data_IF_808343101557
#
_entry.id   IF_808343101557
#
_cell.length_a   1.000
_cell.length_b   1.000
_cell.length_c   1.000
_cell.angle_alpha   90.00
_cell.angle_beta   90.00
_cell.angle_gamma   90.00
#
_symmetry.space_group_name_H-M   'P 1'
#
loop_
_entity.id
_entity.type
_entity.pdbx_description
1 polymer ?
#
# COMPACT_ATOMS: atom_id res chain seq x y z
N UNK A 1 -1.38 -17.04 -14.27
CA UNK A 1 -1.14 -15.78 -13.85
C UNK A 1 0.52 -14.83 -13.68
N UNK A 2 0.94 -14.18 -14.07
CA UNK A 2 2.43 -13.64 -14.22
C UNK A 2 2.75 -13.50 -13.39
N UNK A 3 3.92 -13.50 -12.64
CA UNK A 3 4.73 -12.83 -11.50
C UNK A 3 4.15 -11.48 -11.00
N UNK A 4 3.99 -10.52 -11.99
CA UNK A 4 4.12 -9.51 -12.01
C UNK A 4 2.63 -8.97 -12.00
N UNK A 5 1.30 -9.57 -12.03
CA UNK A 5 -0.14 -9.96 -11.86
C UNK A 5 -0.34 -10.19 -10.50
N UNK A 6 0.30 -11.01 -9.91
CA UNK A 6 0.69 -11.77 -8.54
C UNK A 6 0.97 -10.06 -7.65
N UNK A 7 2.33 -9.51 -7.89
CA UNK A 7 2.56 -8.27 -7.51
C UNK A 7 1.33 -7.63 -6.88
N UNK A 8 0.89 -7.19 -8.67
CA UNK A 8 0.20 -5.83 -8.50
C UNK A 8 -1.43 -6.23 -7.40
N UNK A 9 -1.60 -7.48 -7.27
CA UNK A 9 -2.73 -7.76 -5.99
C UNK A 9 -2.44 -7.55 -4.98
N UNK A 10 -1.30 -7.84 -4.45
CA UNK A 10 -0.58 -8.06 -3.30
C UNK A 10 -0.53 -6.59 -2.92
N UNK A 11 -0.01 -5.43 -3.60
CA UNK A 11 0.15 -4.07 -3.33
C UNK A 11 -1.28 -3.56 -3.38
N UNK A 12 -2.33 -4.05 -4.09
CA UNK A 12 -3.32 -3.44 -3.92
C UNK A 12 -4.16 -3.77 -2.84
N UNK A 13 -3.84 -4.86 -2.30
CA UNK A 13 -4.26 -5.36 -0.74
C UNK A 13 -3.56 -4.58 0.78
N UNK A 14 -2.08 -4.83 0.05
CA UNK A 14 -0.98 -3.38 1.18
C UNK A 14 -1.74 -2.36 1.16
N UNK A 15 -2.35 -1.26 0.08
CA UNK A 15 -2.56 -0.22 0.16
C UNK A 15 -3.73 0.01 1.10
N UNK A 16 -4.76 -0.53 0.61
CA UNK A 16 -5.89 -1.14 1.82
C UNK A 16 -5.63 -1.16 3.00
N UNK A 17 -4.69 -2.16 3.16
CA UNK A 17 -4.16 -2.48 4.65
C UNK A 17 -3.53 -1.33 5.67
N UNK A 18 -2.96 -0.18 4.68
CA UNK A 18 -2.00 0.38 5.57
C UNK A 18 -3.14 1.57 5.56
N UNK A 19 -4.18 1.76 4.98
CA UNK A 19 -5.42 2.79 5.09
C UNK A 19 -5.79 2.29 5.96
N UNK A 20 -6.25 0.75 6.36
CA UNK A 20 -6.88 0.73 7.49
C UNK A 20 -6.55 0.67 8.97
N UNK A 21 -4.83 0.62 8.68
CA UNK A 21 -4.24 0.57 9.74
C UNK A 21 -4.45 2.15 10.54
N UNK A 22 -4.23 3.13 9.59
CA UNK A 22 -4.31 4.91 9.61
C UNK A 22 -5.68 4.93 10.29
N UNK A 23 -6.90 4.32 9.90
CA UNK A 23 -8.27 4.82 10.39
C UNK A 23 -8.42 4.19 11.84
N UNK A 24 -7.75 3.14 12.27
CA UNK A 24 -7.72 1.76 13.30
C UNK A 24 -7.14 3.14 14.14
N UNK A 25 -5.90 4.03 14.25
CA UNK A 25 -4.97 4.41 15.01
C UNK A 25 -5.57 5.94 14.95
N UNK A 26 -6.89 6.36 14.05
CA UNK A 26 -7.44 7.59 14.07
C UNK A 26 -6.50 8.75 14.10
N UNK A 27 -5.57 8.43 12.41
CA UNK A 27 -4.51 9.64 12.37
C UNK A 27 -5.26 10.33 11.67
N UNK A 28 -5.50 11.93 12.34
CA UNK A 28 -6.43 13.18 11.81
C UNK A 28 -5.05 13.79 10.99
N UNK A 29 -3.96 13.83 10.87
CA UNK A 29 -2.65 14.88 10.57
C UNK A 29 -2.29 13.86 9.18
N UNK A 30 -2.56 14.63 8.18
CA UNK A 30 -2.10 14.41 6.82
C UNK A 30 -0.25 13.93 6.40
N UNK A 31 0.04 14.44 7.07
CA UNK A 31 1.98 14.29 7.40
C UNK A 31 1.94 12.71 7.85
N UNK A 32 1.22 12.91 9.28
CA UNK A 32 1.07 11.58 9.82
C UNK A 32 0.51 10.28 9.44
N UNK A 33 0.11 10.27 8.31
CA UNK A 33 -0.48 9.22 7.78
C UNK A 33 -0.30 8.81 6.57
N UNK A 34 0.55 10.26 5.57
CA UNK A 34 1.67 10.05 4.85
C UNK A 34 3.00 9.31 4.96
N UNK A 35 3.27 9.80 6.21
CA UNK A 35 4.51 8.79 6.92
C UNK A 35 4.21 7.01 7.21
N UNK A 36 3.04 6.85 7.70
CA UNK A 36 2.73 5.44 7.56
C UNK A 36 2.54 4.71 6.29
N UNK A 37 1.88 5.54 5.02
CA UNK A 37 2.10 5.49 4.34
C UNK A 37 3.42 4.74 3.23
N UNK A 38 4.02 5.86 3.61
CA UNK A 38 5.52 6.00 3.13
C UNK A 38 6.18 4.62 3.73
N UNK A 39 6.23 4.56 4.99
CA UNK A 39 7.23 3.58 6.12
C UNK A 39 6.07 2.17 5.58
N UNK A 40 4.99 1.80 5.46
CA UNK A 40 4.49 0.99 4.90
C UNK A 40 4.86 0.38 3.47
N UNK A 41 4.87 1.02 2.72
CA UNK A 41 5.57 0.65 1.52
C UNK A 41 6.99 0.48 0.86
N UNK A 42 7.69 1.17 2.01
CA UNK A 42 9.27 0.81 2.09
C UNK A 42 9.36 -0.58 2.90
N UNK A 43 8.23 -1.04 3.48
CA UNK A 43 8.77 -2.48 4.24
C UNK A 43 8.31 -3.26 2.71
N UNK A 44 7.04 -3.11 2.79
CA UNK A 44 6.37 -4.23 1.66
C UNK A 44 7.72 -4.50 0.50
N UNK A 45 7.72 -3.16 -0.17
CA UNK A 45 9.11 -3.35 -1.49
C UNK A 45 10.22 -3.68 -0.89
N UNK A 46 10.64 -3.74 0.22
CA UNK A 46 11.78 -4.64 0.73
C UNK A 46 11.27 -6.31 0.89
N UNK A 47 10.31 -6.29 1.66
CA UNK A 47 9.53 -7.69 1.41
C UNK A 47 9.22 -8.56 0.39
N UNK A 48 8.37 -7.42 -0.72
CA UNK A 48 7.97 -8.62 -1.95
C UNK A 48 9.69 -8.70 -3.01
N UNK A 49 10.22 -7.34 -3.00
CA UNK A 49 11.90 -7.37 -3.63
C UNK A 49 12.56 -8.99 -3.12
N UNK A 50 12.51 -9.50 -1.48
CA UNK A 50 13.14 -10.52 -0.85
C UNK A 50 12.45 -11.89 -1.79
N UNK A 51 11.04 -11.92 -1.80
CA UNK A 51 10.28 -13.25 -2.29
C UNK A 51 10.15 -13.15 -3.75
N UNK A 52 10.31 -12.05 -4.62
CA UNK A 52 10.04 -12.38 -5.89
C UNK A 52 11.63 -12.39 -6.38
N UNK A 53 12.94 -11.96 -5.52
CA UNK A 53 14.01 -12.02 -6.65
C UNK A 53 13.81 -12.95 -7.31
N UNK A 54 14.10 -14.51 -7.30
CA UNK A 54 14.02 -15.36 -7.54
C UNK A 54 13.46 -15.65 -9.04
N UNK A 55 11.91 -14.85 -8.98
CA UNK A 55 11.24 -14.87 -9.74
C UNK A 55 11.48 -13.68 -10.43
N UNK A 56 11.67 -12.78 -11.00
CA UNK A 56 11.71 -11.84 -12.05
C UNK A 56 13.34 -11.60 -12.05
N UNK A 57 13.61 -11.67 -13.74
CA UNK A 57 14.88 -11.50 -14.40
C UNK A 57 15.78 -9.62 -13.33
N UNK A 58 14.60 -8.94 -12.83
CA UNK A 58 15.40 -7.88 -12.67
C UNK A 58 14.38 -6.89 -11.40
N UNK A 59 14.93 -7.21 -10.30
CA UNK A 59 14.25 -7.00 -9.04
C UNK A 59 13.70 -5.13 -8.95
N UNK A 60 13.88 -4.16 -9.77
CA UNK A 60 13.52 -3.18 -9.82
C UNK A 60 12.26 -3.42 -11.01
N UNK A 61 11.98 -4.17 -11.41
CA UNK A 61 10.81 -4.12 -12.10
C UNK A 61 9.92 -4.93 -10.95
N UNK A 62 10.08 -5.17 -10.21
CA UNK A 62 9.01 -5.02 -8.81
C UNK A 62 8.65 -3.96 -8.31
N UNK A 63 9.88 -2.92 -8.28
CA UNK A 63 9.60 -1.58 -7.23
C UNK A 63 8.42 -1.04 -8.13
N UNK A 64 8.80 -0.76 -9.53
CA UNK A 64 8.53 0.43 -10.61
C UNK A 64 6.80 -0.27 -10.93
N UNK A 65 6.35 -1.95 -11.12
CA UNK A 65 5.35 -2.33 -10.97
C UNK A 65 4.52 -2.39 -9.91
N UNK A 66 3.31 -1.53 -10.32
CA UNK A 66 2.32 -1.24 -8.89
C UNK A 66 2.87 -0.35 -8.14
N UNK A 67 3.44 0.43 -7.69
CA UNK A 67 4.02 2.13 -6.73
C UNK A 67 2.45 2.12 -6.75
N UNK A 68 1.97 3.05 -8.93
CA UNK A 68 1.01 3.86 -8.83
C UNK A 68 -0.45 2.99 -8.00
N UNK A 69 -0.52 1.86 -8.27
CA UNK A 69 -2.16 1.15 -7.62
C UNK A 69 -1.80 1.05 -6.20
N UNK A 70 -0.45 0.84 -5.43
CA UNK A 70 -0.41 1.03 -4.11
C UNK A 70 -0.72 2.47 -3.22
N UNK A 71 -0.53 3.44 -4.44
CA UNK A 71 -0.47 4.65 -3.80
C UNK A 71 -1.77 5.25 -3.83
N UNK A 72 -2.66 4.89 -4.99
CA UNK A 72 -3.83 5.30 -5.76
C UNK A 72 -5.08 4.59 -4.28
N UNK A 73 -4.66 3.27 -4.29
CA UNK A 73 -5.35 2.32 -3.40
C UNK A 73 -5.61 2.93 -1.83
N UNK A 74 -4.12 3.21 -1.34
CA UNK A 74 -3.91 3.92 -0.03
C UNK A 74 -5.01 5.34 0.12
N UNK A 75 -4.65 6.15 -1.16
CA UNK A 75 -4.99 7.38 -0.70
C UNK A 75 -6.49 7.08 -0.72
N UNK A 76 -7.40 6.49 -1.27
CA UNK A 76 -9.11 6.36 -1.97
C UNK A 76 -9.36 5.45 -0.98
N UNK A 77 -9.19 4.18 -0.37
CA UNK A 77 -9.42 3.76 0.75
C UNK A 77 -9.04 4.62 2.00
N UNK A 78 -8.01 5.16 2.24
CA UNK A 78 -7.83 6.12 3.94
C UNK A 78 -8.86 7.63 3.78
N UNK A 79 -9.20 8.52 2.53
CA UNK A 79 -9.75 9.28 2.43
C UNK A 79 -11.25 8.41 3.07
N UNK A 80 -11.71 7.31 1.81
CA UNK A 80 -13.51 6.38 2.28
C UNK A 80 -13.42 6.34 3.21
N UNK A 81 -12.51 5.40 3.94
CA UNK A 81 -13.04 5.04 5.51
C UNK A 81 -12.84 6.32 6.36
N UNK A 82 -11.65 7.36 6.34
CA UNK A 82 -11.85 8.56 7.06
C UNK A 82 -13.66 9.24 7.13
N UNK A 83 -14.09 9.43 5.76
CA UNK A 83 -15.10 9.82 5.64
C UNK A 83 -16.25 9.05 6.22
N UNK A 84 -16.49 7.80 6.37
CA UNK A 84 -16.86 7.15 6.70
C UNK A 84 -17.01 7.12 8.39
N UNK A 85 -16.08 6.92 8.91
CA UNK A 85 -15.59 6.77 10.21
C UNK A 85 -16.05 8.29 10.70
N UNK A 86 -15.94 9.31 10.28
CA UNK A 86 -16.20 10.77 10.63
C UNK A 86 -17.62 11.55 10.41
N UNK A 87 -18.35 10.68 9.92
CA UNK A 87 -19.79 10.40 9.45
C UNK A 87 -20.51 9.93 10.05
N UNK A 88 -20.43 8.56 10.67
CA UNK A 88 -20.91 7.59 11.50
C UNK A 88 -20.69 7.54 13.03
N UNK A 89 -20.57 9.04 13.97
CA UNK A 89 -20.90 9.21 15.34
C UNK A 89 -21.89 10.22 15.04
#
# INVERSE_FOLDING_TARGET
>A
MEPLDKIYWIKLFLGALAALICVILRVNNVITGAGIGFLTYLISDKVLKQIFADKVDKPVTITKTGIGIYVITFIFMWILLYTIVSRGY
#
